data_IF_914440316764
#
_entry.id   IF_914440316764
#
_cell.length_a   1.000
_cell.length_b   1.000
_cell.length_c   1.000
_cell.angle_alpha   90.00
_cell.angle_beta   90.00
_cell.angle_gamma   90.00
#
_symmetry.space_group_name_H-M   'P 1'
#
loop_
_entity.id
_entity.type
_entity.pdbx_description
1 polymer ?
#
# COMPACT_ATOMS: atom_id res chain seq x y z
N UNK A 1 1.84 9.27 -7.03
CA UNK A 1 1.63 8.81 -6.70
C UNK A 1 0.09 8.40 -5.53
N UNK A 2 -1.17 8.31 -6.17
CA UNK A 2 -1.98 8.17 -4.85
C UNK A 2 -2.35 6.44 -4.70
N UNK A 3 -2.83 6.73 -3.64
CA UNK A 3 -3.73 5.20 -2.72
C UNK A 3 -4.74 5.47 -3.90
N UNK A 4 -5.16 3.63 -4.19
CA UNK A 4 -5.87 3.18 -5.12
C UNK A 4 -7.35 3.02 -4.21
N UNK A 5 -7.53 3.18 -2.82
CA UNK A 5 -8.60 2.59 -2.16
C UNK A 5 -9.92 3.57 -2.23
N UNK A 6 -11.06 3.39 -2.41
CA UNK A 6 -12.04 4.48 -2.23
C UNK A 6 -11.47 5.45 -1.03
N UNK A 7 -12.18 6.66 -1.32
CA UNK A 7 -12.20 7.92 -0.43
C UNK A 7 -10.31 8.09 0.54
N UNK A 8 -9.57 7.06 0.09
CA UNK A 8 -8.29 7.19 0.81
C UNK A 8 -7.57 8.95 0.18
N UNK A 9 -7.28 9.82 0.93
CA UNK A 9 -6.43 10.98 0.52
C UNK A 9 -5.46 10.78 0.87
N UNK A 10 -4.24 10.00 0.98
CA UNK A 10 -2.62 9.61 0.89
C UNK A 10 -2.05 9.74 -0.42
N UNK A 11 -1.46 10.64 -0.67
CA UNK A 11 -0.55 10.71 -1.70
C UNK A 11 0.87 11.09 -1.29
N UNK A 12 1.30 10.64 -1.79
CA UNK A 12 3.26 10.66 -2.25
C UNK A 12 3.65 12.33 -1.99
N UNK A 13 3.24 12.98 -1.26
CA UNK A 13 3.23 14.44 -0.98
C UNK A 13 3.47 14.75 0.86
N UNK A 14 4.81 15.15 0.88
CA UNK A 14 4.93 15.62 2.29
C UNK A 14 3.89 16.59 2.55
N UNK A 15 2.81 15.84 3.24
CA UNK A 15 1.86 16.60 4.25
C UNK A 15 2.87 17.51 5.07
N UNK A 16 2.48 19.23 5.02
CA UNK A 16 2.91 20.12 6.55
C UNK A 16 2.84 19.95 7.69
N UNK A 17 1.56 18.94 8.10
CA UNK A 17 1.63 18.90 8.97
C UNK A 17 1.78 17.18 9.87
N UNK A 18 2.47 16.32 8.93
CA UNK A 18 2.75 14.99 9.67
C UNK A 18 4.47 15.04 8.86
N UNK A 19 5.45 15.19 9.63
CA UNK A 19 7.25 14.94 9.07
C UNK A 19 7.46 13.68 8.01
N UNK A 20 6.31 12.72 7.99
CA UNK A 20 6.91 11.82 7.05
C UNK A 20 5.83 10.98 5.68
N UNK A 21 5.84 10.79 4.57
CA UNK A 21 4.76 10.85 3.72
C UNK A 21 4.40 9.41 3.77
N UNK A 22 3.73 8.63 3.98
CA UNK A 22 2.98 7.68 4.11
C UNK A 22 4.11 6.79 2.60
N UNK A 23 4.31 5.30 3.37
CA UNK A 23 4.74 4.48 2.17
C UNK A 23 3.77 3.95 1.12
N UNK A 24 3.87 3.45 -0.13
CA UNK A 24 3.09 3.31 -1.10
C UNK A 24 3.72 2.01 -1.71
N UNK A 25 2.93 0.70 -1.48
CA UNK A 25 2.92 -0.84 -1.66
C UNK A 25 2.46 -0.94 -3.87
N UNK A 26 2.67 -1.11 -4.25
CA UNK A 26 2.34 -2.69 -5.40
C UNK A 26 1.86 -3.21 -4.88
N UNK A 27 0.53 -3.87 -5.56
CA UNK A 27 -0.42 -4.62 -5.52
C UNK A 27 0.77 -6.27 -5.78
N UNK A 28 0.54 -7.42 -4.72
CA UNK A 28 1.23 -8.36 -4.55
C UNK A 28 1.28 -9.30 -6.00
N UNK A 29 2.92 -10.30 -5.93
CA UNK A 29 2.68 -10.91 -7.49
C UNK A 29 1.72 -12.08 -7.60
N UNK A 30 1.98 -12.65 -6.14
CA UNK A 30 0.57 -14.06 -6.08
C UNK A 30 -0.33 -13.77 -6.11
N UNK A 31 -0.88 -14.37 -6.72
CA UNK A 31 -2.38 -13.95 -7.46
C UNK A 31 -3.56 -13.90 -6.01
N UNK A 32 -3.64 -15.17 -5.41
CA UNK A 32 -4.71 -15.30 -4.29
C UNK A 32 -4.18 -14.11 -3.31
N UNK A 33 -3.50 -13.64 -2.88
CA UNK A 33 -2.80 -12.66 -2.19
C UNK A 33 -3.79 -11.03 -2.74
N UNK A 34 -2.95 -11.32 -4.31
CA UNK A 34 -3.66 -10.16 -4.53
C UNK A 34 -5.16 -10.13 -5.11
N UNK A 35 -6.09 -11.16 -5.13
CA UNK A 35 -7.77 -11.32 -5.21
C UNK A 35 -8.06 -10.91 -3.87
N UNK A 36 -7.36 -11.29 -2.56
CA UNK A 36 -7.73 -11.19 -1.43
C UNK A 36 -7.73 -9.38 -1.30
N UNK A 37 -6.26 -8.73 -1.65
CA UNK A 37 -6.62 -7.30 -1.32
C UNK A 37 -7.40 -6.39 -2.11
N UNK A 38 -7.92 -7.02 -3.59
CA UNK A 38 -8.75 -6.35 -4.26
C UNK A 38 -10.06 -6.02 -3.42
N UNK A 39 -10.19 -7.76 -3.05
CA UNK A 39 -11.68 -7.87 -2.70
C UNK A 39 -12.08 -7.06 -1.09
N UNK A 40 -11.00 -6.75 -0.08
CA UNK A 40 -10.78 -6.42 0.99
C UNK A 40 -10.85 -4.78 0.95
N UNK A 41 -10.48 -3.81 -0.11
CA UNK A 41 -10.04 -2.62 0.37
C UNK A 41 -11.59 -2.41 -1.51
N UNK A 42 -12.27 -3.40 -1.83
CA UNK A 42 -13.23 -2.74 -2.65
C UNK A 42 -12.79 -2.48 -4.02
N UNK A 43 -11.64 -2.36 -4.53
CA UNK A 43 -10.74 -2.11 -5.87
C UNK A 43 -11.18 -2.80 -6.51
N UNK A 44 -12.11 -2.11 -7.49
CA UNK A 44 -12.22 -3.03 -8.98
C UNK A 44 -11.10 -2.71 -10.57
N UNK A 45 -10.59 -3.74 -10.45
CA UNK A 45 -9.49 -3.58 -11.76
C UNK A 45 -9.85 -3.45 -13.16
N UNK A 46 -11.28 -3.07 -13.45
CA UNK A 46 -11.49 -3.32 -14.46
C UNK A 46 -11.58 -2.24 -15.54
N UNK A 47 -11.62 -0.96 -14.54
CA UNK A 47 -11.23 0.36 -15.21
C UNK A 47 -9.51 0.99 -14.50
N UNK A 48 -8.90 0.39 -14.22
CA UNK A 48 -7.94 0.64 -13.52
C UNK A 48 -6.34 -0.18 -14.42
N UNK A 49 -5.46 0.41 -14.70
CA UNK A 49 -4.33 -0.19 -15.16
C UNK A 49 -3.37 -0.50 -13.85
N UNK A 50 -3.53 -2.22 -13.64
CA UNK A 50 -3.14 -2.69 -12.69
C UNK A 50 -1.49 -2.64 -11.79
N UNK A 51 -0.24 -1.95 -13.15
CA UNK A 51 0.95 -1.22 -13.21
C UNK A 51 0.97 0.18 -12.33
N UNK A 52 -0.51 0.81 -12.19
CA UNK A 52 -0.72 1.84 -11.18
C UNK A 52 -1.23 2.14 -9.83
N UNK A 53 -1.22 0.98 -9.71
CA UNK A 53 -1.89 0.71 -8.43
C UNK A 53 -1.45 0.40 -7.27
N UNK A 54 -1.32 1.21 -6.49
CA UNK A 54 -0.70 1.23 -5.27
C UNK A 54 -1.40 1.85 -3.72
N UNK A 55 -1.06 1.47 -2.92
CA UNK A 55 -1.80 1.14 -1.56
C UNK A 55 -1.04 1.63 -0.43
N UNK A 56 -1.19 2.37 0.34
CA UNK A 56 -0.86 2.90 1.29
C UNK A 56 -0.61 2.25 2.65
N UNK A 57 0.60 2.48 3.05
CA UNK A 57 0.90 1.17 4.64
C UNK A 57 -0.12 1.57 5.50
N UNK A 58 -1.15 2.52 5.39
CA UNK A 58 -2.20 3.03 6.45
C UNK A 58 -3.42 1.86 6.54
N UNK A 59 -3.10 1.34 5.30
CA UNK A 59 -4.48 0.16 5.21
C UNK A 59 -4.07 -1.27 5.49
N UNK A 60 -2.54 -1.36 6.20
CA UNK A 60 -1.77 -2.87 6.22
C UNK A 60 -1.98 -2.21 8.45
N UNK A 61 -1.72 -3.47 9.20
CA UNK A 61 -1.21 -3.39 10.28
C UNK A 61 -0.11 -2.77 10.63
N UNK A 62 0.48 -1.91 11.64
CA UNK A 62 1.67 -1.62 12.46
C UNK A 62 3.13 -3.02 11.89
N UNK A 63 2.36 -4.03 12.67
CA UNK A 63 2.86 -4.98 12.57
C UNK A 63 3.54 -5.90 11.67
N UNK A 64 2.95 -5.35 10.65
CA UNK A 64 3.19 -6.63 8.64
C UNK A 64 4.30 -5.15 8.16
N UNK A 65 4.38 -3.72 8.58
CA UNK A 65 5.08 -3.21 7.91
C UNK A 65 6.69 -3.12 8.42
N UNK A 66 7.57 -3.48 7.58
CA UNK A 66 9.02 -3.80 8.17
C UNK A 66 9.93 -2.54 7.37
N UNK A 67 10.83 -2.34 8.17
CA UNK A 67 11.69 -1.38 8.08
C UNK A 67 13.44 -1.44 7.77
N UNK A 68 13.67 -1.40 6.70
CA UNK A 68 15.01 -2.05 6.24
C UNK A 68 15.90 -0.88 5.97
N UNK A 69 17.13 -0.86 6.22
CA UNK A 69 18.47 -0.25 5.78
C UNK A 69 19.22 -1.27 4.51
N UNK A 70 18.61 -0.17 3.23
CA UNK A 70 19.52 -0.94 1.91
C UNK A 70 20.10 -0.19 1.38
N UNK A 71 21.56 -0.13 1.49
CA UNK A 71 22.29 1.19 0.46
C UNK A 71 22.18 2.09 1.42
N UNK A 72 22.25 2.87 2.09
CA UNK A 72 22.38 3.94 2.90
C UNK A 72 21.02 4.56 3.09
N UNK A 73 19.90 4.58 2.42
CA UNK A 73 18.61 4.86 2.51
C UNK A 73 17.40 3.72 3.27
N UNK A 74 16.84 4.35 3.87
CA UNK A 74 15.43 3.41 4.52
C UNK A 74 14.39 3.09 3.22
N UNK A 75 14.56 1.75 3.49
CA UNK A 75 13.17 1.36 3.02
C UNK A 75 11.72 0.60 3.22
N UNK A 76 10.84 1.27 2.98
CA UNK A 76 9.54 0.35 3.84
C UNK A 76 8.84 -0.88 3.08
N UNK A 77 8.71 -2.13 3.77
CA UNK A 77 8.25 -3.27 2.83
C UNK A 77 6.95 -3.85 3.88
N UNK A 78 6.16 -4.49 3.11
CA UNK A 78 5.14 -5.31 3.87
C UNK A 78 5.76 -7.16 4.34
N UNK A 79 5.44 -7.38 5.43
CA UNK A 79 5.54 -8.92 5.70
C UNK A 79 5.17 -9.55 4.43
N UNK A 80 5.83 -10.98 4.28
CA UNK A 80 5.03 -12.00 3.82
C UNK A 80 4.24 -12.42 3.86
N UNK A 81 2.96 -11.89 2.67
CA UNK A 81 1.43 -12.17 3.16
C UNK A 81 0.52 -11.57 3.82
N UNK A 82 1.39 -10.12 4.11
CA UNK A 82 0.50 -8.79 4.25
C UNK A 82 -1.09 -8.66 3.93
N UNK A 83 -1.99 -8.83 4.36
CA UNK A 83 -2.91 -7.96 4.25
C UNK A 83 -3.36 -7.17 4.73
N UNK A 84 -4.21 -6.09 4.00
CA UNK A 84 -4.98 -5.00 3.88
C UNK A 84 -5.65 -5.41 5.64
N UNK A 85 -6.33 -4.48 6.22
CA UNK A 85 -7.27 -4.22 7.35
C UNK A 85 -8.53 -3.82 6.11
N UNK A 86 -9.80 -4.81 7.12
CA UNK A 86 -10.86 -4.49 6.50
C UNK A 86 -11.51 -3.35 6.61
N UNK A 87 -11.81 -2.69 6.10
CA UNK A 87 -12.77 -1.19 6.10
C UNK A 87 -13.97 -1.17 6.37
#
# INVERSE_FOLDING_TARGET
MRCAVKNCKSENKPKKTTGKPPSFHSLPQNEDQRKIWLQRLDIDLNHLNTANIFICDLHFRPEDILKTRKSCKWKTFLRKGALPIEL
#
